data_IF_822953119623
#
_entry.id   IF_822953119623
#
_cell.length_a   1.000
_cell.length_b   1.000
_cell.length_c   1.000
_cell.angle_alpha   90.00
_cell.angle_beta   90.00
_cell.angle_gamma   90.00
#
_symmetry.space_group_name_H-M   'P 1'
#
loop_
_entity.id
_entity.type
_entity.pdbx_description
1 polymer ?
#
# COMPACT_ATOMS: atom_id res chain seq x y z
N UNK A 1 14.77 3.73 -15.37
CA UNK A 1 15.40 2.92 -14.52
C UNK A 1 16.16 3.40 -13.24
N UNK A 2 15.89 2.92 -12.15
CA UNK A 2 16.16 3.79 -10.92
C UNK A 2 17.50 3.70 -10.65
N UNK A 3 17.97 5.18 -10.29
CA UNK A 3 19.46 5.56 -9.96
C UNK A 3 19.49 4.70 -9.04
N UNK A 4 21.05 3.89 -8.68
CA UNK A 4 21.41 3.15 -8.11
C UNK A 4 22.14 3.93 -6.18
N UNK A 5 22.21 5.15 -6.80
CA UNK A 5 23.06 5.82 -6.08
C UNK A 5 21.63 6.44 -4.90
N UNK A 6 20.27 6.30 -5.31
CA UNK A 6 19.33 7.22 -4.71
C UNK A 6 18.86 5.58 -3.34
N UNK A 7 18.66 6.61 -2.15
CA UNK A 7 17.99 5.32 -1.61
C UNK A 7 16.56 4.99 -1.58
N UNK A 8 16.64 3.94 -1.60
CA UNK A 8 15.33 3.42 -2.10
C UNK A 8 14.02 2.44 -0.59
N UNK A 9 12.78 2.99 -0.31
CA UNK A 9 12.01 2.34 0.49
C UNK A 9 11.44 1.36 -0.37
N UNK A 10 11.53 -0.29 0.83
CA UNK A 10 10.46 -1.54 0.58
C UNK A 10 9.16 -1.32 1.14
N UNK A 11 8.02 -1.18 0.25
CA UNK A 11 6.69 -1.49 0.79
C UNK A 11 5.83 -3.11 0.58
N UNK A 12 6.13 -3.34 1.91
CA UNK A 12 5.98 -5.08 2.31
C UNK A 12 4.64 -5.09 2.50
N UNK A 13 3.86 -5.84 1.36
CA UNK A 13 2.15 -5.69 1.90
C UNK A 13 1.65 -7.36 1.91
N UNK A 14 0.93 -7.54 2.98
CA UNK A 14 0.47 -8.64 2.93
C UNK A 14 -0.83 -9.22 3.14
N UNK A 15 -1.84 -9.65 2.64
CA UNK A 15 -2.98 -9.71 2.50
C UNK A 15 -3.13 -10.76 3.63
N UNK A 16 -3.65 -10.68 4.64
CA UNK A 16 -4.25 -11.49 5.71
C UNK A 16 -5.74 -12.27 5.12
N UNK A 17 -6.58 -11.18 5.07
CA UNK A 17 -8.02 -11.94 4.68
C UNK A 17 -8.36 -10.62 4.00
N UNK A 18 -9.55 -11.01 2.99
CA UNK A 18 -10.20 -10.36 1.90
C UNK A 18 -12.00 -10.77 1.70
N UNK A 19 -12.22 -11.72 2.58
CA UNK A 19 -13.42 -11.89 2.21
C UNK A 19 -14.03 -10.88 2.21
N UNK A 20 -14.42 -9.90 3.51
CA UNK A 20 -14.99 -8.61 3.33
C UNK A 20 -15.04 -7.40 2.18
N UNK A 21 -14.30 -7.68 1.55
CA UNK A 21 -14.03 -6.83 0.22
C UNK A 21 -14.69 -7.59 -1.39
N UNK A 22 -14.14 -9.45 -0.75
CA UNK A 22 -15.38 -9.71 -1.64
C UNK A 22 -16.73 -9.22 -1.67
N UNK A 23 -16.96 -9.77 -0.43
CA UNK A 23 -18.38 -10.11 -0.24
C UNK A 23 -19.36 -8.48 -0.37
N UNK A 24 -18.22 -7.40 -0.15
CA UNK A 24 -18.96 -6.01 -0.65
C UNK A 24 -19.18 -5.86 -2.15
N UNK A 25 -17.96 -6.39 -3.19
CA UNK A 25 -18.16 -6.40 -4.23
C UNK A 25 -18.91 -6.86 -5.19
N UNK A 26 -19.32 -8.83 -4.54
CA UNK A 26 -20.38 -9.31 -4.94
C UNK A 26 -22.16 -8.79 -4.97
N UNK A 27 -22.06 -8.15 -3.62
CA UNK A 27 -23.18 -7.54 -3.59
C UNK A 27 -23.50 -6.50 -3.79
N UNK A 28 -22.72 -5.44 -4.47
CA UNK A 28 -22.90 -4.44 -5.17
C UNK A 28 -22.93 -4.99 -6.57
N UNK A 29 -22.27 -5.97 -7.17
CA UNK A 29 -22.52 -6.13 -8.69
C UNK A 29 -23.89 -7.18 -8.71
N UNK A 30 -24.32 -7.69 -7.84
CA UNK A 30 -26.00 -7.88 -7.66
C UNK A 30 -26.84 -6.68 -7.51
N UNK A 31 -27.14 -5.80 -6.54
CA UNK A 31 -27.62 -4.96 -6.12
C UNK A 31 -27.51 -3.91 -7.92
N UNK A 32 -26.76 -3.92 -8.08
CA UNK A 32 -26.70 -3.50 -9.91
C UNK A 32 -27.59 -4.33 -10.74
N UNK A 33 -28.26 -5.66 -10.48
CA UNK A 33 -29.14 -6.61 -11.86
C UNK A 33 -30.81 -6.41 -10.74
N UNK A 34 -31.38 -5.96 -11.80
CA UNK A 34 -32.72 -5.61 -11.69
C UNK A 34 -33.58 -7.33 -11.32
N UNK A 35 -33.40 -7.69 -10.52
CA UNK A 35 -33.79 -8.85 -9.54
C UNK A 35 -34.86 -8.73 -8.48
N UNK A 36 -35.82 -9.82 -8.34
CA UNK A 36 -36.81 -9.62 -7.29
C UNK A 36 -35.82 -9.65 -5.87
N UNK A 37 -36.55 -9.54 -4.97
CA UNK A 37 -35.52 -9.19 -3.52
C UNK A 37 -35.24 -10.49 -3.07
N UNK A 38 -36.23 -11.81 -2.67
CA UNK A 38 -35.84 -12.83 -2.21
C UNK A 38 -35.03 -13.76 -2.92
N UNK A 39 -35.19 -13.26 -4.23
CA UNK A 39 -34.45 -14.12 -5.45
C UNK A 39 -32.63 -13.66 -5.27
N UNK A 40 -32.71 -12.07 -5.09
CA UNK A 40 -31.48 -11.77 -5.34
C UNK A 40 -30.70 -11.61 -4.04
N UNK A 41 -31.12 -12.05 -2.78
CA UNK A 41 -30.53 -12.66 -1.71
C UNK A 41 -29.95 -14.22 -1.60
N UNK A 42 -31.04 -14.73 -2.04
CA UNK A 42 -30.53 -16.17 -1.98
C UNK A 42 -29.22 -16.69 -3.39
N UNK A 43 -29.52 -15.42 -4.57
CA UNK A 43 -28.29 -15.60 -5.69
C UNK A 43 -26.91 -14.73 -5.08
N UNK A 44 -27.25 -13.57 -3.98
CA UNK A 44 -25.87 -13.24 -3.06
C UNK A 44 -25.78 -13.97 -2.56
N UNK A 45 -25.96 -14.32 -1.54
CA UNK A 45 -25.14 -15.70 -0.68
C UNK A 45 -24.57 -16.85 -1.34
N UNK A 46 -25.15 -17.38 -2.67
CA UNK A 46 -24.83 -18.60 -3.20
C UNK A 46 -23.26 -18.03 -4.05
N UNK A 47 -23.45 -16.80 -4.93
CA UNK A 47 -22.37 -16.50 -5.37
C UNK A 47 -21.08 -15.30 -4.79
N UNK A 48 -21.27 -15.03 -3.32
CA UNK A 48 -20.27 -14.98 -2.52
C UNK A 48 -19.65 -16.33 -1.97
N UNK A 49 -20.39 -17.31 -1.88
CA UNK A 49 -19.49 -18.41 -1.50
C UNK A 49 -18.71 -18.80 -2.42
N UNK A 50 -19.19 -18.87 -3.96
CA UNK A 50 -18.36 -19.35 -4.60
C UNK A 50 -17.24 -18.20 -5.01
N UNK A 51 -17.94 -17.06 -5.02
CA UNK A 51 -16.34 -15.83 -5.02
C UNK A 51 -15.89 -16.12 -4.10
N UNK A 52 -15.91 -16.40 -3.53
CA UNK A 52 -14.89 -16.12 -2.01
C UNK A 52 -13.94 -17.73 -2.35
N UNK A 53 -14.33 -18.56 -3.18
CA UNK A 53 -13.34 -19.67 -3.16
C UNK A 53 -12.83 -19.62 -3.95
N UNK A 54 -13.20 -18.77 -5.53
CA UNK A 54 -12.26 -18.08 -6.25
C UNK A 54 -11.54 -16.97 -6.50
N UNK A 55 -11.91 -16.07 -5.35
CA UNK A 55 -11.18 -14.79 -5.49
C UNK A 55 -10.35 -14.90 -3.85
N UNK A 56 -9.18 -16.05 -4.62
CA UNK A 56 -8.00 -15.51 -3.10
C UNK A 56 -7.12 -14.55 -3.55
N UNK A 57 -7.01 -14.46 -2.20
CA UNK A 57 -6.08 -12.91 -1.67
C UNK A 57 -4.71 -12.84 -2.67
N UNK A 58 -4.67 -13.82 -3.35
CA UNK A 58 -3.49 -13.71 -4.79
C UNK A 58 -3.88 -13.08 -5.82
N UNK A 59 -5.37 -13.40 -6.24
CA UNK A 59 -6.00 -12.85 -7.50
C UNK A 59 -6.21 -11.43 -6.63
N UNK A 60 -6.33 -10.62 -5.47
CA UNK A 60 -6.39 -9.06 -5.44
C UNK A 60 -5.29 -8.46 -4.99
N UNK A 61 -4.41 -9.34 -4.54
CA UNK A 61 -2.66 -8.93 -4.99
C UNK A 61 -2.98 -8.48 -6.09
N UNK A 62 -2.75 -9.63 -7.03
CA UNK A 62 -2.56 -9.51 -8.72
C UNK A 62 -2.82 -7.90 -9.46
N UNK A 63 -4.15 -7.67 -8.98
CA UNK A 63 -4.85 -6.46 -9.37
C UNK A 63 -4.51 -4.99 -8.78
N UNK A 64 -4.19 -5.35 -7.15
CA UNK A 64 -3.91 -4.59 -6.18
C UNK A 64 -2.22 -3.89 -6.17
N UNK A 65 -1.56 -4.59 -6.13
CA UNK A 65 -0.04 -4.40 -6.79
C UNK A 65 0.54 -3.15 -7.58
N UNK A 66 0.08 -3.42 -8.76
CA UNK A 66 -0.33 -2.40 -10.22
C UNK A 66 -0.74 -1.06 -9.98
N UNK A 67 -1.87 -1.52 -9.73
CA UNK A 67 -2.30 -0.19 -9.13
C UNK A 67 -2.05 0.56 -8.15
N UNK A 68 -1.45 -0.06 -6.90
CA UNK A 68 -1.13 0.88 -6.49
C UNK A 68 0.46 1.35 -6.71
N UNK A 69 1.01 0.52 -7.24
CA UNK A 69 2.02 1.31 -7.82
C UNK A 69 1.88 2.52 -9.23
N UNK A 70 0.87 2.40 -9.72
CA UNK A 70 0.59 3.28 -10.29
C UNK A 70 -0.13 4.73 -9.86
N UNK A 71 -1.02 4.43 -8.22
CA UNK A 71 -1.79 5.22 -8.07
C UNK A 71 -0.78 5.97 -6.96
N UNK A 72 0.15 5.53 -6.58
CA UNK A 72 0.77 6.07 -5.20
C UNK A 72 1.79 7.38 -5.99
N UNK A 73 2.22 6.93 -7.13
CA UNK A 73 2.88 8.63 -7.73
C UNK A 73 2.26 9.65 -7.97
N UNK A 74 0.73 9.58 -8.39
CA UNK A 74 0.04 10.57 -8.52
C UNK A 74 -0.83 10.97 -7.30
N UNK A 75 -0.92 10.13 -6.12
CA UNK A 75 -1.35 11.04 -4.82
C UNK A 75 -0.38 11.93 -4.34
N UNK A 76 0.68 11.40 -4.63
CA UNK A 76 2.30 12.27 -3.89
C UNK A 76 2.81 13.28 -4.50
N UNK A 77 2.37 13.25 -5.60
CA UNK A 77 2.60 14.65 -6.48
C UNK A 77 2.13 15.86 -6.25
N UNK A 78 0.39 15.75 -5.52
CA UNK A 78 0.01 17.37 -5.32
C UNK A 78 0.69 17.48 -3.89
N UNK A 79 1.27 16.64 -2.88
CA UNK A 79 2.58 16.97 -1.52
C UNK A 79 3.59 17.29 -1.88
N UNK A 80 3.87 17.63 -3.37
CA UNK A 80 5.55 17.87 -3.49
C UNK A 80 6.21 17.03 -4.09
N UNK A 81 5.85 15.47 -4.06
CA UNK A 81 6.53 14.73 -4.19
C UNK A 81 6.64 13.82 -5.32
N UNK A 82 7.73 13.82 -5.98
CA UNK A 82 8.10 13.01 -7.46
C UNK A 82 8.70 11.95 -7.27
N UNK A 83 7.91 10.47 -6.87
CA UNK A 83 8.10 9.42 -6.23
C UNK A 83 7.98 8.30 -7.81
N UNK A 84 9.11 7.27 -8.06
CA UNK A 84 8.80 6.22 -8.80
C UNK A 84 8.33 4.89 -7.64
N UNK A 85 7.77 4.68 -8.59
CA UNK A 85 7.22 2.77 -7.16
C UNK A 85 6.94 2.12 -8.38
N UNK A 86 7.85 0.85 -8.08
CA UNK A 86 7.32 -0.21 -8.94
C UNK A 86 7.66 -1.56 -8.47
N UNK A 87 6.92 -2.42 -7.99
CA UNK A 87 6.61 -4.12 -8.09
C UNK A 87 7.99 -4.74 -7.89
N UNK A 88 8.28 -5.14 -7.11
CA UNK A 88 9.35 -5.76 -7.19
C UNK A 88 9.84 -7.31 -6.75
N UNK A 89 8.32 -7.62 -6.22
CA UNK A 89 8.04 -9.00 -6.03
C UNK A 89 6.94 -9.39 -5.58
N UNK A 90 6.30 -10.71 -5.83
CA UNK A 90 5.06 -10.90 -6.05
C UNK A 90 5.15 -12.30 -5.49
N UNK A 91 4.33 -12.98 -4.57
CA UNK A 91 3.97 -14.84 -4.25
C UNK A 91 2.85 -14.32 -3.20
N UNK A 92 1.90 -15.36 -3.77
CA UNK A 92 0.15 -15.29 -3.52
C UNK A 92 -0.04 -14.30 -2.82
N UNK A 93 -0.35 -14.28 -1.62
CA UNK A 93 -0.92 -12.62 -0.79
C UNK A 93 0.08 -11.58 -0.50
N UNK A 94 0.80 -12.22 -1.04
CA UNK A 94 1.87 -11.40 -0.79
C UNK A 94 2.84 -10.06 -2.00
N UNK A 95 3.36 -9.11 -1.96
CA UNK A 95 3.87 -8.46 -2.84
C UNK A 95 4.66 -7.37 -2.13
N UNK A 96 5.35 -7.02 -3.21
CA UNK A 96 6.73 -5.78 -2.31
C UNK A 96 6.71 -4.57 -3.71
N UNK A 97 6.23 -3.20 -3.17
CA UNK A 97 6.09 -2.40 -4.14
C UNK A 97 8.56 -1.59 -3.61
N UNK A 98 9.19 -1.25 -4.87
CA UNK A 98 9.99 -0.75 -4.96
C UNK A 98 9.76 1.22 -4.55
N UNK A 99 9.39 1.82 -3.46
CA UNK A 99 9.58 3.63 -3.66
C UNK A 99 11.15 4.14 -3.68
N UNK A 100 11.39 4.91 -4.64
CA UNK A 100 12.17 5.91 -4.91
C UNK A 100 11.87 7.00 -4.76
N UNK A 101 11.98 8.35 -3.55
CA UNK A 101 12.02 9.76 -3.79
C UNK A 101 12.83 10.54 -5.05
N UNK A 102 12.67 10.60 -5.94
CA UNK A 102 12.91 11.49 -6.83
C UNK A 102 13.67 12.75 -7.23
N UNK A 103 12.68 13.36 -6.48
CA UNK A 103 12.58 15.46 -6.49
C UNK A 103 11.46 15.07 -5.30
N UNK A 104 11.53 16.85 -4.46
CA UNK A 104 10.96 16.99 -3.97
C UNK A 104 10.63 18.68 -3.96
N UNK A 105 9.52 19.08 -4.69
CA UNK A 105 9.19 20.19 -4.93
C UNK A 105 8.70 20.89 -3.56
N UNK A 106 9.49 21.88 -2.92
CA UNK A 106 9.61 22.32 -1.81
C UNK A 106 8.51 23.86 -1.32
N UNK A 107 8.13 23.65 -2.09
CA UNK A 107 6.92 24.84 -2.67
C UNK A 107 5.75 24.56 -2.58
N UNK A 108 5.67 23.53 -3.55
CA UNK A 108 4.08 22.39 -3.57
C UNK A 108 3.77 21.74 -2.15
N UNK A 109 5.01 21.54 -1.73
CA UNK A 109 5.33 20.94 -0.14
C UNK A 109 4.66 21.96 0.71
N UNK A 110 5.72 22.99 0.85
CA UNK A 110 4.99 24.01 2.10
C UNK A 110 3.61 24.05 1.77
N UNK A 111 2.56 24.53 0.51
CA UNK A 111 1.16 25.01 -0.05
C UNK A 111 0.78 23.41 0.80
N UNK A 112 0.72 21.96 0.49
CA UNK A 112 0.03 21.48 0.54
C UNK A 112 0.12 21.00 2.49
N UNK A 113 1.45 20.94 3.23
CA UNK A 113 1.41 21.24 4.59
C UNK A 113 0.37 22.30 5.13
N UNK A 114 0.77 23.89 4.56
CA UNK A 114 -0.28 24.77 4.70
C UNK A 114 -1.55 23.98 4.99
N UNK A 115 -2.14 23.92 3.84
CA UNK A 115 -3.86 23.19 3.93
C UNK A 115 -3.92 22.15 4.99
N UNK A 116 -3.15 21.37 5.10
CA UNK A 116 -3.26 20.55 6.08
C UNK A 116 -3.43 20.93 7.66
N UNK A 117 -2.87 21.87 7.64
CA UNK A 117 -2.78 22.43 9.15
C UNK A 117 -4.04 22.86 9.57
N UNK A 118 -4.81 23.27 8.17
CA UNK A 118 -5.92 24.11 8.37
C UNK A 118 -7.27 23.45 8.70
N UNK A 119 -7.06 21.60 8.38
CA UNK A 119 -7.83 21.31 8.75
C UNK A 119 -7.57 20.03 10.27
N UNK A 120 -6.11 19.61 10.28
CA UNK A 120 -5.75 18.77 11.18
C UNK A 120 -5.44 19.50 12.37
N UNK A 121 -4.98 21.05 12.35
CA UNK A 121 -4.09 21.48 13.33
C UNK A 121 -3.04 21.77 12.91
N UNK A 122 -1.41 22.32 13.75
CA UNK A 122 -0.09 22.46 13.86
C UNK A 122 0.45 21.28 14.18
N UNK A 123 0.73 20.46 13.38
CA UNK A 123 1.75 19.24 14.17
C UNK A 123 3.36 20.08 13.92
N UNK A 124 3.96 19.53 14.69
CA UNK A 124 5.52 19.58 15.24
C UNK A 124 6.15 19.48 13.84
N UNK A 125 5.72 18.40 13.04
CA UNK A 125 6.33 18.50 11.58
C UNK A 125 6.70 19.48 10.76
N UNK A 126 5.37 20.24 11.03
CA UNK A 126 5.14 21.27 9.66
C UNK A 126 6.01 22.59 9.89
N UNK A 127 6.61 22.65 11.49
CA UNK A 127 7.06 24.21 11.69
C UNK A 127 8.28 24.07 11.44
N UNK A 128 9.03 22.34 11.79
CA UNK A 128 10.35 22.27 11.32
C UNK A 128 10.65 22.49 10.23
N UNK A 129 10.08 22.00 9.05
CA UNK A 129 10.13 21.94 7.49
C UNK A 129 9.95 23.53 7.44
N UNK A 130 8.94 24.36 8.05
CA UNK A 130 8.85 26.07 7.51
C UNK A 130 10.59 26.69 7.68
N UNK A 131 10.82 26.57 9.13
CA UNK A 131 12.16 26.82 9.37
C UNK A 131 13.61 26.42 8.76
N UNK A 132 13.18 25.34 8.29
CA UNK A 132 14.12 25.03 7.40
C UNK A 132 14.29 25.25 5.50
N UNK A 133 13.06 25.80 5.28
CA UNK A 133 13.05 26.40 3.88
C UNK A 133 13.06 27.87 4.05
N UNK A 134 12.88 28.54 5.23
CA UNK A 134 12.78 29.60 5.07
C UNK A 134 13.89 30.19 5.23
N UNK A 135 15.49 29.01 5.47
CA UNK A 135 16.87 29.88 5.49
C UNK A 135 17.52 29.31 4.00
N UNK A 136 17.01 28.91 2.88
CA UNK A 136 17.81 28.79 1.83
C UNK A 136 17.57 29.53 0.79
N UNK A 137 18.10 29.88 0.50
CA UNK A 137 18.03 30.79 -0.12
C UNK A 137 17.92 30.19 -2.13
N UNK A 138 17.70 30.79 -2.73
CA UNK A 138 17.03 30.37 -4.15
C UNK A 138 18.59 29.90 -5.15
N UNK A 139 19.63 30.30 -4.69
CA UNK A 139 20.94 30.00 -5.04
C UNK A 139 21.12 28.29 -4.86
N UNK A 140 20.40 27.77 -4.36
CA UNK A 140 20.56 26.22 -3.81
C UNK A 140 19.56 25.27 -3.69
N UNK A 141 18.46 26.01 -4.31
CA UNK A 141 17.18 25.51 -4.45
C UNK A 141 16.92 23.93 -4.88
N UNK A 142 17.92 23.58 -5.85
CA UNK A 142 17.42 22.67 -7.30
C UNK A 142 18.53 21.39 -6.48
N UNK A 143 19.61 21.64 -6.13
CA UNK A 143 20.43 20.76 -5.00
C UNK A 143 20.19 20.44 -4.17
N UNK A 144 19.20 20.89 -3.36
CA UNK A 144 18.32 20.73 -2.33
C UNK A 144 17.53 19.89 -2.22
N UNK A 145 17.01 20.29 -2.98
CA UNK A 145 15.60 19.21 -3.87
C UNK A 145 15.87 17.70 -4.59
N UNK A 146 16.87 17.83 -5.06
CA UNK A 146 17.27 16.55 -5.62
C UNK A 146 17.90 15.97 -5.70
N UNK A 147 18.80 16.01 -4.20
CA UNK A 147 20.13 15.56 -3.55
C UNK A 147 19.97 15.24 -1.76
N UNK A 148 19.30 16.20 -1.45
CA UNK A 148 19.40 16.18 0.24
C UNK A 148 18.10 15.84 0.65
N UNK A 149 17.12 16.63 0.37
CA UNK A 149 15.63 16.22 0.82
C UNK A 149 14.78 14.85 0.33
N UNK A 150 15.52 14.41 -0.57
CA UNK A 150 14.43 12.88 -0.97
C UNK A 150 15.45 12.09 0.55
N UNK A 151 16.37 12.44 1.15
CA UNK A 151 17.25 11.27 1.91
C UNK A 151 16.15 11.62 2.86
N UNK A 152 16.26 12.81 3.33
CA UNK A 152 15.09 12.96 4.90
C UNK A 152 14.29 12.68 4.50
N UNK A 153 12.86 12.75 3.21
CA UNK A 153 11.64 12.68 3.33
C UNK A 153 11.77 11.05 3.63
N UNK A 154 12.53 10.60 3.22
CA UNK A 154 12.21 8.99 2.52
C UNK A 154 12.47 8.37 3.96
N UNK A 155 13.54 9.07 5.00
CA UNK A 155 13.29 8.34 6.38
C UNK A 155 12.37 8.56 7.06
N UNK A 156 11.47 9.83 6.63
CA UNK A 156 10.64 10.21 7.76
C UNK A 156 8.83 9.38 7.09
N UNK A 157 9.18 9.32 6.20
CA UNK A 157 7.99 8.66 5.03
C UNK A 157 7.72 7.02 5.33
N UNK A 158 8.75 6.25 5.87
CA UNK A 158 8.76 5.10 6.32
C UNK A 158 7.93 4.82 7.38
N UNK A 159 7.36 5.73 8.56
CA UNK A 159 6.84 5.40 9.72
C UNK A 159 5.39 5.55 9.28
N UNK A 160 4.90 6.90 8.62
CA UNK A 160 3.98 7.33 8.67
C UNK A 160 2.81 6.88 7.27
N UNK A 161 3.58 6.14 6.09
CA UNK A 161 3.29 5.73 5.19
C UNK A 161 2.63 4.05 5.36
N UNK A 162 3.56 3.22 6.41
CA UNK A 162 2.89 2.53 7.11
C UNK A 162 1.23 2.22 7.74
N UNK A 163 1.35 3.31 8.33
CA UNK A 163 -0.01 3.63 8.81
C UNK A 163 -1.00 3.52 7.95
N UNK A 164 -0.71 4.58 7.01
CA UNK A 164 -1.74 5.55 6.12
C UNK A 164 -2.43 3.92 4.90
N UNK A 165 -1.00 3.52 4.70
CA UNK A 165 -1.82 2.17 3.82
C UNK A 165 -2.58 0.62 4.67
N UNK A 166 -1.81 0.97 5.95
CA UNK A 166 -2.89 -0.10 6.67
C UNK A 166 -4.16 0.15 6.81
N UNK A 167 -4.45 1.37 7.20
CA UNK A 167 -5.79 2.80 7.03
C UNK A 167 -6.09 2.43 5.59
N UNK A 168 -6.36 2.50 4.61
CA UNK A 168 -6.47 2.58 3.29
C UNK A 168 -6.79 1.32 2.87
N UNK A 169 -6.09 0.00 3.37
CA UNK A 169 -6.35 -0.94 3.27
C UNK A 169 -7.77 -1.79 3.80
N UNK A 170 -7.72 -1.35 5.08
CA UNK A 170 -8.77 -0.99 6.61
C UNK A 170 -10.07 -0.85 5.46
N UNK A 171 -9.98 0.16 4.74
CA UNK A 171 -11.16 0.97 4.70
C UNK A 171 -11.88 0.06 3.06
N UNK A 172 -11.18 -0.29 2.47
CA UNK A 172 -11.22 -1.33 1.33
C UNK A 172 -11.80 -2.70 1.49
N UNK A 173 -11.91 -3.18 3.25
CA UNK A 173 -12.69 -4.16 3.74
C UNK A 173 -11.41 -5.43 3.51
N UNK A 174 -10.16 -4.97 3.25
CA UNK A 174 -8.77 -5.82 3.36
C UNK A 174 -8.21 -6.13 4.82
N UNK A 175 -8.28 -7.18 5.34
CA UNK A 175 -7.25 -7.27 6.58
C UNK A 175 -5.71 -7.38 5.96
N UNK A 176 -5.05 -6.38 6.25
CA UNK A 176 -3.36 -6.62 5.58
C UNK A 176 -2.51 -5.86 6.98
N UNK A 177 -1.22 -6.49 6.73
CA UNK A 177 -0.34 -6.42 7.32
C UNK A 177 0.25 -4.99 5.91
N UNK A 178 1.08 -4.31 6.82
CA UNK A 178 1.99 -2.92 5.83
C UNK A 178 3.09 -2.65 6.64
N UNK A 179 3.97 -3.30 6.14
CA UNK A 179 5.76 -2.42 6.60
C UNK A 179 5.99 -1.68 5.61
N UNK A 180 6.74 -0.36 6.02
CA UNK A 180 8.00 0.22 5.32
C UNK A 180 9.13 0.10 5.78
N UNK A 181 9.87 -0.67 4.88
CA UNK A 181 11.54 -0.69 5.49
C UNK A 181 12.33 0.24 4.75
N UNK A 182 13.56 0.59 4.97
CA UNK A 182 14.41 0.98 4.41
C UNK A 182 15.37 -0.50 3.57
N UNK A 183 16.42 -0.29 2.83
CA UNK A 183 16.76 -1.32 2.04
C UNK A 183 17.77 -2.55 2.92
N UNK A 184 18.37 -1.56 3.96
CA UNK A 184 19.50 -2.08 4.63
C UNK A 184 18.24 -3.28 5.77
N UNK A 185 17.08 -3.10 6.12
CA UNK A 185 16.63 -3.45 6.80
C UNK A 185 15.47 -4.80 6.15
N UNK A 186 15.01 -4.18 5.07
CA UNK A 186 14.32 -5.42 4.07
C UNK A 186 15.07 -6.81 3.79
N UNK A 187 16.11 -7.20 3.59
CA UNK A 187 16.43 -8.22 3.11
C UNK A 187 16.31 -9.32 4.58
N UNK A 188 16.51 -8.63 6.08
CA UNK A 188 16.14 -9.34 7.40
C UNK A 188 14.75 -9.48 7.71
N UNK A 189 13.81 -8.77 7.03
CA UNK A 189 12.80 -9.13 7.17
C UNK A 189 11.61 -10.13 5.95
N UNK A 190 11.97 -9.74 4.78
CA UNK A 190 11.61 -10.11 3.85
C UNK A 190 11.50 -11.97 3.81
N UNK A 191 13.16 -12.34 4.30
CA UNK A 191 13.15 -13.71 4.23
C UNK A 191 12.23 -14.51 4.74
N UNK A 192 12.66 -14.32 6.31
CA UNK A 192 12.43 -14.68 7.05
C UNK A 192 10.25 -14.36 7.10
N UNK A 193 10.13 -13.29 6.84
CA UNK A 193 8.09 -13.49 6.83
C UNK A 193 7.57 -13.95 5.41
N UNK A 194 8.95 -14.06 4.56
CA UNK A 194 8.15 -14.84 3.43
C UNK A 194 8.30 -16.46 3.67
N UNK A 195 8.71 -16.93 4.87
CA UNK A 195 8.74 -17.94 5.17
C UNK A 195 7.87 -18.67 5.64
N UNK A 196 7.21 -17.68 6.95
CA UNK A 196 6.14 -17.72 7.30
C UNK A 196 4.96 -17.43 6.77
N UNK A 197 4.89 -16.92 5.70
CA UNK A 197 3.17 -16.83 4.44
C UNK A 197 3.77 -18.50 4.05
N UNK A 198 4.65 -18.77 3.39
CA UNK A 198 4.96 -20.04 3.02
C UNK A 198 4.57 -21.35 3.51
N UNK A 199 5.23 -21.57 4.96
CA UNK A 199 4.50 -22.38 5.97
C UNK A 199 2.87 -22.02 5.69
N UNK A 200 2.21 -21.27 6.23
CA UNK A 200 0.81 -20.81 6.93
C UNK A 200 0.31 -21.37 5.05
N UNK A 201 0.33 -21.34 4.16
CA UNK A 201 -0.17 -21.77 3.24
C UNK A 201 -0.26 -23.47 3.17
N UNK A 202 0.73 -23.86 3.07
CA UNK A 202 1.13 -25.33 3.06
C UNK A 202 0.52 -26.00 4.26
N UNK A 203 0.10 -25.52 5.35
CA UNK A 203 -0.74 -25.41 6.07
C UNK A 203 -2.37 -25.45 6.09
N UNK A 204 -3.07 -24.70 5.52
CA UNK A 204 -4.65 -23.93 5.17
C UNK A 204 -4.57 -25.25 3.70
N UNK A 205 -3.67 -25.57 2.97
CA UNK A 205 -3.98 -27.07 1.76
C UNK A 205 -3.84 -28.01 2.13
N UNK A 206 -3.11 -28.14 4.03
CA UNK A 206 -3.10 -29.65 4.86
C UNK A 206 -4.59 -30.00 5.16
N UNK A 207 -5.89 -28.98 5.45
CA UNK A 207 -7.13 -28.70 5.90
C UNK A 207 -8.01 -29.88 5.40
N UNK A 208 -9.00 -29.69 5.91
CA UNK A 208 -9.98 -30.92 6.23
C UNK A 208 -10.13 -31.86 5.10
N UNK A 209 -10.39 -30.73 3.90
CA UNK A 209 -10.33 -31.70 2.69
C UNK A 209 -9.92 -33.56 2.39
N UNK A 210 -8.82 -33.03 2.90
CA UNK A 210 -8.10 -34.85 3.00
C UNK A 210 -8.49 -35.28 3.73
N UNK A 211 -9.50 -35.50 4.70
CA UNK A 211 -9.95 -36.12 5.46
C UNK A 211 -11.42 -36.31 4.40
N UNK A 212 -11.88 -35.84 3.50
CA UNK A 212 -13.12 -36.31 2.84
C UNK A 212 -12.84 -37.17 1.47
N UNK A 213 -11.83 -37.56 0.80
CA UNK A 213 -11.16 -38.34 -0.15
C UNK A 213 -10.98 -40.09 0.42
N UNK A 214 -11.01 -40.21 1.91
CA UNK A 214 -10.68 -41.62 2.44
C UNK A 214 -12.30 -42.07 2.77
N UNK A 215 -13.09 -41.92 2.12
CA UNK A 215 -14.65 -42.79 2.08
C UNK A 215 -15.22 -42.45 0.82
#
# INVERSE_FOLDING_TARGET
MADSARPVLYVNVYIKDASQAVKSQVEEKISQKRLPGPLKERLAKRAAKVAADLITASKIVEKMAPKMAEEMPIKMKPKGLTVHVGEVFREGPFFVLQLQVVHVDTIVMAEAVRLQEEEDGETMTVQCLKQFFGTIGSRNQDALETNYLPRIIQSKMGDSMGDMLSSELAEKGLEAEAEVLPEALQARFFFPFLQQIRESEAKSKKGPLANLRKK
#
